data_IF_584465708564
#
_entry.id   IF_584465708564
#
_cell.length_a   1.000
_cell.length_b   1.000
_cell.length_c   1.000
_cell.angle_alpha   90.00
_cell.angle_beta   90.00
_cell.angle_gamma   90.00
#
_symmetry.space_group_name_H-M   'P 1'
#
loop_
_entity.id
_entity.type
_entity.pdbx_description
1 polymer ?
#
# COMPACT_ATOMS: atom_id res chain seq x y z
N UNK A 1 -29.32 -36.26 -37.76
CA UNK A 1 -27.66 -36.08 -37.31
C UNK A 1 -27.80 -35.31 -35.64
N UNK A 2 -27.52 -35.13 -35.26
CA UNK A 2 -27.28 -34.50 -33.45
C UNK A 2 -28.28 -35.05 -32.71
N UNK A 3 -28.69 -35.84 -32.06
CA UNK A 3 -29.12 -36.55 -30.70
C UNK A 3 -27.45 -37.02 -29.72
N UNK A 4 -26.95 -37.70 -30.61
CA UNK A 4 -26.24 -38.51 -29.79
C UNK A 4 -25.25 -37.52 -28.75
N UNK A 5 -24.68 -36.55 -29.55
CA UNK A 5 -23.69 -35.06 -29.29
C UNK A 5 -23.81 -34.93 -28.03
N UNK A 6 -25.24 -34.59 -28.14
CA UNK A 6 -25.86 -33.36 -26.77
C UNK A 6 -25.21 -34.33 -25.31
N UNK A 7 -25.78 -35.46 -25.47
CA UNK A 7 -25.62 -36.52 -24.30
C UNK A 7 -23.76 -36.70 -23.74
N UNK A 8 -23.37 -36.00 -24.51
CA UNK A 8 -21.85 -36.46 -24.39
C UNK A 8 -21.38 -34.56 -23.53
N UNK A 9 -22.07 -34.43 -23.07
CA UNK A 9 -21.70 -33.23 -21.98
C UNK A 9 -21.40 -34.12 -21.05
N UNK A 10 -19.79 -34.23 -20.91
CA UNK A 10 -18.99 -34.83 -20.17
C UNK A 10 -19.38 -34.69 -18.69
N UNK A 11 -19.46 -35.89 -18.05
CA UNK A 11 -19.42 -35.87 -16.85
C UNK A 11 -18.17 -34.82 -15.70
N UNK A 12 -17.19 -34.65 -16.89
CA UNK A 12 -15.72 -34.11 -16.29
C UNK A 12 -16.16 -32.74 -15.86
N UNK A 13 -17.29 -32.19 -16.52
CA UNK A 13 -17.51 -30.55 -16.05
C UNK A 13 -18.51 -30.59 -15.16
N UNK A 14 -19.06 -31.69 -14.66
CA UNK A 14 -20.13 -31.99 -13.44
C UNK A 14 -19.03 -32.19 -12.47
N UNK A 15 -17.70 -32.46 -12.20
CA UNK A 15 -17.00 -32.86 -11.38
C UNK A 15 -15.85 -32.24 -11.44
N UNK A 16 -15.76 -31.04 -11.53
CA UNK A 16 -14.51 -30.47 -11.36
C UNK A 16 -14.09 -29.43 -10.26
N UNK A 17 -14.67 -29.76 -8.79
CA UNK A 17 -14.49 -28.57 -7.95
C UNK A 17 -13.08 -28.09 -7.79
N UNK A 18 -12.09 -27.95 -8.36
CA UNK A 18 -11.08 -27.17 -8.33
C UNK A 18 -11.31 -26.27 -9.36
N UNK A 19 -11.96 -26.40 -10.69
CA UNK A 19 -12.42 -25.47 -11.56
C UNK A 19 -13.59 -24.55 -11.18
N UNK A 20 -14.50 -25.32 -10.41
CA UNK A 20 -15.61 -24.09 -9.90
C UNK A 20 -15.50 -23.37 -8.91
N UNK A 21 -14.05 -23.64 -8.50
CA UNK A 21 -13.92 -22.65 -7.06
C UNK A 21 -12.48 -21.70 -7.73
N UNK A 22 -12.24 -21.82 -9.12
CA UNK A 22 -10.90 -20.90 -9.93
C UNK A 22 -10.00 -21.50 -8.88
N UNK A 23 -9.63 -22.53 -8.55
CA UNK A 23 -8.39 -22.77 -7.54
C UNK A 23 -7.32 -22.25 -7.82
N UNK A 24 -6.71 -22.24 -9.30
CA UNK A 24 -5.94 -22.02 -10.05
C UNK A 24 -5.63 -20.45 -9.95
N UNK A 25 -6.93 -19.60 -9.95
CA UNK A 25 -6.90 -18.41 -9.60
C UNK A 25 -7.07 -17.78 -8.43
N UNK A 26 -7.14 -18.35 -7.36
CA UNK A 26 -7.21 -18.32 -6.07
C UNK A 26 -5.85 -18.34 -5.77
N UNK A 27 -4.86 -19.48 -6.02
CA UNK A 27 -3.44 -19.89 -5.73
C UNK A 27 -2.48 -18.69 -6.47
N UNK A 28 -2.68 -18.16 -7.72
CA UNK A 28 -2.26 -17.42 -8.32
C UNK A 28 -2.37 -15.94 -7.74
N UNK A 29 -3.34 -15.56 -7.31
CA UNK A 29 -3.60 -14.59 -6.59
C UNK A 29 -2.55 -14.54 -5.09
N UNK A 30 -3.02 -15.51 -4.43
CA UNK A 30 -2.50 -15.77 -2.96
C UNK A 30 -0.99 -15.79 -2.76
N UNK A 31 -0.46 -16.36 -4.50
CA UNK A 31 1.11 -16.02 -4.46
C UNK A 31 1.63 -14.70 -5.06
N UNK A 32 0.70 -13.68 -5.68
CA UNK A 32 0.83 -12.54 -5.99
C UNK A 32 1.00 -11.51 -4.32
N UNK A 33 -0.23 -11.55 -3.98
CA UNK A 33 -0.45 -11.09 -2.42
C UNK A 33 0.60 -11.50 -1.48
N UNK A 34 1.17 -12.63 -1.49
CA UNK A 34 2.11 -13.09 -0.84
C UNK A 34 3.54 -12.60 -1.35
N UNK A 35 4.08 -12.12 -2.60
CA UNK A 35 5.36 -11.93 -2.66
C UNK A 35 5.02 -10.30 -2.42
N UNK A 36 3.95 -9.95 -2.88
CA UNK A 36 3.57 -8.13 -2.86
C UNK A 36 3.93 -7.56 -1.28
N UNK A 37 3.54 -8.73 -0.34
CA UNK A 37 3.93 -9.05 1.16
C UNK A 37 5.35 -8.90 1.52
N UNK A 38 6.04 -9.79 1.21
CA UNK A 38 7.37 -10.04 1.66
C UNK A 38 8.14 -9.41 0.73
N UNK A 39 7.89 -8.36 -0.23
CA UNK A 39 8.71 -7.23 -0.71
C UNK A 39 8.92 -5.74 -0.11
N UNK A 40 7.19 -5.78 0.69
CA UNK A 40 7.45 -4.40 1.58
C UNK A 40 7.92 -5.12 2.81
N UNK A 41 8.47 -6.38 2.83
CA UNK A 41 9.35 -6.86 4.76
C UNK A 41 9.84 -6.59 4.20
N UNK A 42 10.93 -7.59 3.15
CA UNK A 42 12.03 -7.38 3.53
C UNK A 42 12.88 -6.14 3.01
N UNK A 43 13.82 -5.86 4.09
CA UNK A 43 14.73 -5.07 4.52
C UNK A 43 15.37 -4.85 3.05
N UNK A 44 15.24 -4.01 2.23
CA UNK A 44 16.39 -3.43 1.19
C UNK A 44 18.16 -3.10 2.00
N UNK A 45 18.45 -4.57 1.71
CA UNK A 45 20.16 -4.07 2.57
C UNK A 45 20.78 -3.35 1.64
N UNK A 46 20.65 -2.09 2.18
CA UNK A 46 21.59 -1.09 1.47
C UNK A 46 22.99 -1.51 1.03
N UNK A 47 22.93 -1.70 -0.34
CA UNK A 47 24.52 -2.07 -0.78
C UNK A 47 25.67 -0.96 -0.53
N UNK A 48 24.98 0.51 -0.13
CA UNK A 48 26.20 1.61 0.25
C UNK A 48 25.09 2.50 1.75
N UNK A 49 25.94 2.45 2.38
CA UNK A 49 25.59 3.44 3.74
C UNK A 49 26.29 4.88 3.06
N UNK A 50 25.71 5.89 2.30
CA UNK A 50 25.67 6.61 1.85
C UNK A 50 25.31 7.90 2.96
N UNK A 51 26.11 8.97 3.14
CA UNK A 51 25.49 10.34 3.72
C UNK A 51 24.28 10.92 3.30
N UNK A 52 23.14 11.94 3.65
CA UNK A 52 22.62 12.53 2.73
C UNK A 52 23.21 13.11 1.87
N UNK A 53 24.40 14.19 2.52
CA UNK A 53 25.37 15.20 1.62
C UNK A 53 25.73 14.31 0.19
N UNK A 54 26.44 12.80 0.40
CA UNK A 54 26.83 12.16 -0.84
C UNK A 54 25.58 11.76 -1.56
N UNK A 55 24.23 11.75 -1.32
CA UNK A 55 23.11 11.60 -2.29
C UNK A 55 22.45 12.64 -2.67
N UNK A 56 22.92 13.73 -1.86
CA UNK A 56 22.53 14.97 -2.72
C UNK A 56 23.14 15.59 -3.65
N UNK A 57 24.77 15.05 -3.24
CA UNK A 57 26.00 15.10 -4.24
C UNK A 57 25.82 14.39 -5.87
N UNK A 58 24.80 13.22 -5.45
CA UNK A 58 24.94 12.55 -6.78
C UNK A 58 23.93 12.50 -7.18
N UNK A 59 22.92 12.99 -6.83
CA UNK A 59 21.57 12.92 -7.34
C UNK A 59 21.37 15.09 -7.93
N UNK A 60 22.60 15.80 -7.67
CA UNK A 60 22.72 17.21 -8.07
C UNK A 60 21.46 17.80 -7.97
N UNK A 61 20.82 17.81 -6.56
CA UNK A 61 19.89 18.20 -6.47
C UNK A 61 20.10 19.66 -5.42
N UNK A 62 19.70 21.16 -5.49
CA UNK A 62 19.62 21.80 -4.68
C UNK A 62 19.06 21.51 -3.35
N UNK A 63 19.66 21.89 -2.22
CA UNK A 63 18.25 22.20 -0.77
C UNK A 63 17.34 22.87 -1.40
N UNK A 64 17.09 23.87 -1.51
CA UNK A 64 16.20 24.44 -1.61
C UNK A 64 15.21 23.39 -2.67
N UNK A 65 14.95 22.76 -3.44
CA UNK A 65 14.53 22.32 -4.51
C UNK A 65 14.11 20.71 -3.95
N UNK A 66 14.95 20.45 -2.44
CA UNK A 66 14.51 19.12 -1.73
C UNK A 66 13.34 19.82 -0.94
N UNK A 67 13.80 20.59 -0.62
CA UNK A 67 12.98 21.45 0.63
C UNK A 67 11.08 21.55 -0.09
N UNK A 68 11.53 22.20 -1.25
CA UNK A 68 10.31 22.35 -1.83
C UNK A 68 9.12 20.91 -2.29
N UNK A 69 10.12 20.00 -2.04
CA UNK A 69 9.87 18.60 -2.71
C UNK A 69 9.01 18.19 -1.71
N UNK A 70 9.79 18.42 -0.55
CA UNK A 70 9.37 17.50 0.87
C UNK A 70 7.81 18.24 1.59
N UNK A 71 7.68 19.50 1.04
CA UNK A 71 6.33 20.57 1.32
C UNK A 71 5.49 19.65 0.64
N UNK A 72 5.70 19.53 -0.96
CA UNK A 72 4.55 18.84 -1.82
C UNK A 72 4.56 17.68 -1.49
N UNK A 73 5.33 16.80 -0.84
CA UNK A 73 5.15 15.06 -0.56
C UNK A 73 4.42 15.31 0.78
N UNK A 74 4.15 16.06 1.76
CA UNK A 74 3.56 16.36 2.81
C UNK A 74 2.17 16.65 2.35
N UNK A 75 1.54 17.20 1.64
CA UNK A 75 0.69 17.35 1.37
C UNK A 75 -0.11 16.62 0.05
N UNK A 76 0.58 15.75 -0.62
CA UNK A 76 0.33 14.05 -1.26
C UNK A 76 -0.15 13.41 0.25
N UNK A 77 0.78 13.08 1.37
CA UNK A 77 0.58 12.48 2.45
C UNK A 77 -0.97 12.82 3.11
N UNK A 78 -1.69 14.15 2.97
CA UNK A 78 -2.56 14.64 3.32
C UNK A 78 -3.46 14.39 2.59
N UNK A 79 -2.89 14.21 1.24
CA UNK A 79 -4.22 13.97 0.56
C UNK A 79 -5.03 12.77 -0.02
N UNK A 80 -3.79 11.72 0.37
CA UNK A 80 -3.97 10.03 -0.02
C UNK A 80 -4.73 10.01 1.81
N UNK A 81 -3.97 10.68 2.75
CA UNK A 81 -5.14 10.33 3.80
C UNK A 81 -6.56 10.34 3.85
N UNK A 82 -7.09 11.51 3.84
CA UNK A 82 -8.13 12.05 3.41
C UNK A 82 -9.34 11.36 2.50
N UNK A 83 -8.47 11.15 1.77
CA UNK A 83 -9.12 10.51 0.48
C UNK A 83 -9.21 9.26 1.19
N UNK A 84 -8.22 8.17 1.59
CA UNK A 84 -8.18 6.94 2.10
C UNK A 84 -9.00 7.05 3.34
N UNK A 85 -9.48 7.88 4.08
CA UNK A 85 -10.33 8.24 5.80
C UNK A 85 -12.14 8.38 4.99
N UNK A 86 -12.46 9.14 3.43
CA UNK A 86 -13.45 9.27 2.60
C UNK A 86 -13.87 7.69 2.36
N UNK A 87 -13.26 7.11 1.89
CA UNK A 87 -13.69 5.64 1.52
C UNK A 87 -13.79 4.30 2.49
N UNK A 88 -12.69 4.77 3.56
CA UNK A 88 -12.86 3.80 4.64
C UNK A 88 -14.13 4.31 5.26
N UNK A 89 -15.02 5.32 5.10
CA UNK A 89 -15.94 5.36 6.45
C UNK A 89 -17.07 5.29 5.34
N UNK A 90 -17.12 5.26 3.91
CA UNK A 90 -18.31 4.81 3.05
C UNK A 90 -18.02 3.63 3.03
N UNK A 91 -16.92 2.61 3.20
CA UNK A 91 -16.58 1.40 2.94
C UNK A 91 -17.79 1.12 4.63
N UNK A 92 -17.72 1.69 5.69
CA UNK A 92 -19.01 0.97 6.42
C UNK A 92 -19.74 1.33 6.54
N UNK A 93 -20.23 2.85 6.08
CA UNK A 93 -21.31 2.90 5.09
C UNK A 93 -21.98 1.81 4.40
N UNK A 94 -21.37 1.17 3.22
CA UNK A 94 -21.71 -0.14 2.60
C UNK A 94 -22.10 -1.07 3.38
N UNK A 95 -21.47 -1.55 4.40
CA UNK A 95 -21.40 -2.41 5.30
C UNK A 95 -22.80 -2.46 5.83
N UNK A 96 -23.45 -1.39 6.67
CA UNK A 96 -24.53 -1.14 7.66
C UNK A 96 -25.34 -0.79 7.17
N UNK A 97 -25.35 -0.25 5.68
CA UNK A 97 -26.41 0.54 4.80
C UNK A 97 -26.96 -0.73 3.81
N UNK A 98 -26.24 -1.18 3.36
CA UNK A 98 -26.58 -2.21 2.44
C UNK A 98 -26.71 -4.05 2.44
N UNK A 99 -25.83 -3.82 3.41
CA UNK A 99 -25.17 -5.48 4.00
C UNK A 99 -24.25 -5.94 2.83
N UNK A 100 -23.63 -5.26 1.99
CA UNK A 100 -22.70 -6.09 1.11
C UNK A 100 -21.48 -5.87 1.59
N UNK A 101 -21.37 -6.99 2.08
CA UNK A 101 -20.20 -7.22 2.40
C UNK A 101 -18.83 -7.49 1.32
N UNK A 102 -19.10 -8.00 0.18
CA UNK A 102 -17.60 -7.66 -0.53
C UNK A 102 -17.27 -5.99 -0.62
N UNK A 103 -18.66 -5.07 -1.17
CA UNK A 103 -18.01 -4.04 -1.02
C UNK A 103 -17.77 -3.04 -0.09
N UNK A 104 -17.69 -3.65 1.17
CA UNK A 104 -16.72 -3.19 2.29
C UNK A 104 -15.80 -4.13 2.23
N UNK A 105 -15.21 -4.87 2.04
CA UNK A 105 -14.02 -5.96 1.82
C UNK A 105 -13.06 -5.21 0.88
N UNK A 106 -13.70 -4.48 -0.57
CA UNK A 106 -12.98 -4.25 -1.21
C UNK A 106 -12.49 -2.05 -0.56
N UNK A 107 -13.63 -1.64 -0.27
CA UNK A 107 -13.08 -0.33 0.54
C UNK A 107 -12.19 -0.59 1.80
N UNK A 108 -12.24 -1.30 2.47
CA UNK A 108 -10.78 -1.70 3.02
C UNK A 108 -9.79 -1.95 2.99
N UNK A 109 -10.21 -2.69 1.60
CA UNK A 109 -8.56 -2.99 0.44
C UNK A 109 -7.66 -1.64 -0.06
N UNK A 110 -9.26 -0.81 -0.69
CA UNK A 110 -9.04 0.30 -1.22
C UNK A 110 -8.30 1.37 -0.25
N UNK A 111 -9.14 1.90 0.76
CA UNK A 111 -8.27 2.71 1.75
C UNK A 111 -7.06 2.45 2.46
N UNK A 112 -6.70 0.79 2.73
CA UNK A 112 -5.29 0.38 3.09
C UNK A 112 -4.65 1.00 2.02
N UNK A 113 -4.84 0.91 0.90
CA UNK A 113 -3.36 1.03 0.05
C UNK A 113 -3.54 2.70 -0.09
N UNK A 114 -4.62 3.50 0.26
CA UNK A 114 -4.33 5.27 0.75
C UNK A 114 -3.65 5.17 1.73
N UNK A 115 -3.75 4.79 3.00
CA UNK A 115 -3.21 5.06 3.82
C UNK A 115 -1.95 4.41 4.17
N UNK A 116 -1.35 3.31 2.97
CA UNK A 116 0.31 3.12 3.54
C UNK A 116 0.73 3.91 1.51
N UNK A 117 0.12 4.58 1.14
CA UNK A 117 0.89 5.62 0.29
C UNK A 117 1.32 6.75 1.16
N UNK A 118 0.37 7.26 2.06
CA UNK A 118 -0.11 8.54 2.93
C UNK A 118 0.97 8.24 3.93
N UNK A 119 1.54 7.47 4.82
CA UNK A 119 2.71 6.89 5.47
C UNK A 119 4.08 7.00 4.47
N UNK A 120 4.20 6.46 3.63
CA UNK A 120 5.24 6.51 2.35
C UNK A 120 5.91 7.96 1.94
N UNK A 121 4.83 8.79 1.92
CA UNK A 121 5.16 9.82 1.46
C UNK A 121 5.11 10.70 2.36
N UNK A 122 4.63 10.82 3.69
CA UNK A 122 4.95 11.44 5.18
C UNK A 122 6.53 10.84 5.85
N UNK A 123 6.53 9.78 5.47
CA UNK A 123 7.74 9.07 6.01
C UNK A 123 9.04 9.90 5.08
N UNK A 124 8.74 9.92 3.46
CA UNK A 124 9.73 10.99 2.65
C UNK A 124 9.77 12.27 2.97
N UNK A 125 8.94 12.77 3.45
CA UNK A 125 9.01 14.15 3.92
C UNK A 125 9.64 14.38 4.80
N UNK A 126 9.88 13.62 5.87
CA UNK A 126 10.34 13.22 7.55
C UNK A 126 11.48 13.78 7.03
N UNK A 127 12.48 11.70 6.27
CA UNK A 127 13.47 12.03 5.60
C UNK A 127 14.31 13.28 5.47
N UNK A 128 13.92 13.99 3.91
CA UNK A 128 14.31 14.72 3.42
C UNK A 128 14.56 16.40 5.10
N UNK A 129 13.50 16.71 5.69
CA UNK A 129 13.23 17.38 6.87
C UNK A 129 14.93 17.17 7.82
N UNK A 130 14.55 15.85 8.34
CA UNK A 130 15.95 15.22 9.10
C UNK A 130 17.32 15.36 8.32
N UNK A 131 17.31 15.81 6.84
CA UNK A 131 18.43 14.97 6.47
C UNK A 131 19.43 13.77 7.04
N UNK A 132 18.92 12.96 6.95
CA UNK A 132 19.33 12.01 7.90
C UNK A 132 18.50 10.51 6.84
N UNK A 133 19.23 10.13 6.38
CA UNK A 133 18.78 8.66 5.67
C UNK A 133 19.35 7.35 6.46
N UNK A 134 18.10 6.82 7.03
CA UNK A 134 18.37 5.45 7.95
C UNK A 134 17.82 6.37 9.19
N UNK A 135 16.58 7.22 9.12
CA UNK A 135 15.72 7.36 10.70
C UNK A 135 14.50 6.14 10.99
N UNK A 136 14.98 5.43 12.03
CA UNK A 136 13.64 3.97 12.28
C UNK A 136 12.55 5.07 12.43
N UNK A 137 11.59 3.47 12.09
CA UNK A 137 9.82 4.06 12.07
C UNK A 137 9.40 4.51 13.57
N UNK A 138 10.20 4.03 14.20
CA UNK A 138 9.58 4.25 15.87
C UNK A 138 9.95 5.67 16.53
N UNK A 139 11.48 6.49 15.45
CA UNK A 139 11.49 8.17 15.60
C UNK A 139 10.35 9.09 14.74
N UNK A 140 10.22 8.00 13.60
CA UNK A 140 9.36 9.12 13.36
C UNK A 140 7.75 9.07 14.01
N UNK A 141 7.27 8.03 14.16
CA UNK A 141 5.93 8.22 14.86
C UNK A 141 5.84 9.00 16.48
N UNK A 142 7.74 8.68 16.93
CA UNK A 142 7.47 9.67 18.27
C UNK A 142 7.65 11.59 17.75
N UNK A 143 8.24 11.89 16.51
CA UNK A 143 7.81 13.21 15.90
C UNK A 143 6.61 13.22 15.43
N UNK A 144 5.58 12.81 15.38
CA UNK A 144 3.92 12.86 15.28
C UNK A 144 3.11 12.75 16.31
N UNK A 145 3.55 12.35 17.42
CA UNK A 145 3.00 11.82 18.38
C UNK A 145 3.47 12.69 19.55
N UNK A 146 4.79 13.37 19.39
CA UNK A 146 5.06 13.82 20.30
C UNK A 146 5.71 15.17 20.33
N UNK A 147 5.12 16.10 19.26
CA UNK A 147 5.26 17.47 19.61
C UNK A 147 4.33 18.20 20.89
N UNK A 148 4.38 17.98 21.75
CA UNK A 148 4.53 18.93 22.86
C UNK A 148 5.81 19.30 24.25
N UNK A 149 6.55 18.85 24.12
CA UNK A 149 7.97 19.40 24.45
C UNK A 149 9.39 18.58 24.62
N UNK A 150 9.84 19.28 23.93
CA UNK A 150 11.49 19.70 23.20
C UNK A 150 11.39 20.79 22.66
N UNK A 151 11.41 22.42 23.09
CA UNK A 151 11.88 23.58 22.80
C UNK A 151 12.27 24.03 23.63
N UNK A 152 14.06 23.67 24.37
CA UNK A 152 14.93 24.27 24.87
C UNK A 152 16.05 23.63 24.39
#
# INVERSE_FOLDING_TARGET
MAVRDIFRISWRTFFNPAGWIDYEGLKNQNITIYNTLRALFTRATPGRQETYEEAMKRLGVSDEEAQKTASAYRMYALCFFIVGLCIFVYAFYLLFGEFVITGWLLGLAASALCFAQAFKFDYWAFQIRQRKLGVTVSEWSRSILGDKGAST
#
